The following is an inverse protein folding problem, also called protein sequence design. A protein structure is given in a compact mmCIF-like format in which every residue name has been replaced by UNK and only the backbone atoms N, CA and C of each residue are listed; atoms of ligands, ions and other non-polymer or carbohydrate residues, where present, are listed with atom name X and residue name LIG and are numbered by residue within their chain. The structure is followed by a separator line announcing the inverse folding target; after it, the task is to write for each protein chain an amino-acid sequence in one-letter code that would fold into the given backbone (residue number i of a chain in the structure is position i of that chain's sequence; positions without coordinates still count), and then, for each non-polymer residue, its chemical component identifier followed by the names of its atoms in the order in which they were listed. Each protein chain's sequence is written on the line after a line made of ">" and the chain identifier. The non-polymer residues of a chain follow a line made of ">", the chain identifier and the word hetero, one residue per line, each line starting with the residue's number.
data_IF_104071809675
#
_entry.id   IF_104071809675
#
_cell.length_a   1.000
_cell.length_b   1.000
_cell.length_c   1.000
_cell.angle_alpha   90.00
_cell.angle_beta   90.00
_cell.angle_gamma   90.00
#
_symmetry.space_group_name_H-M   'P 1'
#
loop_
_entity.id
_entity.type
_entity.pdbx_description
1 polymer ?
#
# COMPACT_ATOMS: atom_id res chain seq x y z
N UNK A 1 -2.10 17.62 -18.76
CA UNK A 1 -2.57 16.80 -19.47
C UNK A 1 -2.19 15.34 -19.44
N UNK A 2 -0.89 15.26 -20.67
CA UNK A 2 -0.16 13.86 -20.61
C UNK A 2 0.60 13.25 -19.27
N UNK A 3 1.22 14.60 -18.41
CA UNK A 3 2.13 13.86 -17.42
C UNK A 3 1.38 12.93 -16.37
N UNK A 4 0.02 13.43 -16.18
CA UNK A 4 -1.10 12.72 -15.53
C UNK A 4 -1.42 11.59 -15.99
N UNK A 5 -1.75 10.97 -17.50
CA UNK A 5 -1.84 10.02 -18.32
C UNK A 5 -0.64 9.41 -18.03
N UNK A 6 0.26 9.55 -18.02
CA UNK A 6 1.91 8.71 -18.01
C UNK A 6 1.67 7.99 -16.24
N UNK A 7 1.72 8.99 -15.21
CA UNK A 7 2.27 8.23 -14.00
C UNK A 7 0.70 7.68 -13.40
N UNK A 8 -0.58 7.96 -14.48
CA UNK A 8 -1.51 6.60 -14.12
C UNK A 8 -1.12 5.49 -14.13
N UNK A 9 -0.55 5.41 -15.40
CA UNK A 9 -0.44 3.91 -15.91
C UNK A 9 1.02 3.60 -15.37
N UNK A 10 1.94 4.14 -14.51
CA UNK A 10 2.92 3.89 -13.96
C UNK A 10 1.98 3.54 -12.61
N UNK A 11 1.08 4.08 -11.73
CA UNK A 11 -0.04 3.78 -10.95
C UNK A 11 0.38 2.62 -10.95
N UNK A 12 -1.15 2.30 -12.08
CA UNK A 12 -1.77 0.81 -11.99
C UNK A 12 -0.83 -0.11 -12.43
N UNK A 13 0.15 -0.17 -13.21
CA UNK A 13 1.52 -0.85 -12.94
C UNK A 13 2.05 -1.42 -11.65
N UNK A 14 1.93 -0.35 -11.13
CA UNK A 14 2.81 -0.86 -9.43
C UNK A 14 1.41 -1.14 -9.03
N UNK A 15 0.51 -0.80 -8.67
CA UNK A 15 -0.55 -1.68 -8.13
C UNK A 15 -1.02 -2.96 -8.44
N UNK A 16 -0.95 -3.17 -9.92
CA UNK A 16 -1.29 -4.22 -10.37
C UNK A 16 0.01 -5.71 -10.16
N UNK A 17 1.26 -4.80 -10.03
CA UNK A 17 2.39 -5.70 -9.92
C UNK A 17 2.28 -5.88 -8.52
N UNK A 18 2.05 -5.41 -7.58
CA UNK A 18 1.47 -5.71 -5.73
C UNK A 18 1.00 -6.80 -5.51
N UNK A 19 -0.22 -6.47 -6.24
CA UNK A 19 -1.83 -6.89 -6.05
C UNK A 19 -1.54 -8.55 -7.17
N UNK A 20 -1.10 -8.93 -7.63
CA UNK A 20 -0.96 -10.48 -8.45
C UNK A 20 0.63 -10.76 -8.43
N UNK A 21 1.66 -10.11 -7.80
CA UNK A 21 2.77 -11.09 -7.09
C UNK A 21 3.78 -10.91 -8.80
N UNK A 22 3.38 -10.02 -9.59
CA UNK A 22 3.94 -9.84 -11.14
C UNK A 22 5.24 -8.92 -10.85
N UNK A 23 6.44 -8.69 -11.25
CA UNK A 23 7.39 -8.11 -11.25
C UNK A 23 6.54 -6.42 -12.06
N UNK A 24 7.28 -5.24 -11.25
CA UNK A 24 6.83 -4.03 -11.65
C UNK A 24 7.51 -4.09 -13.14
N UNK A 25 6.77 -3.36 -14.30
CA UNK A 25 7.44 -3.25 -15.28
C UNK A 25 8.56 -2.05 -14.99
N UNK A 26 9.74 -2.00 -15.24
CA UNK A 26 10.64 -1.27 -15.23
C UNK A 26 10.66 0.27 -16.18
N UNK A 27 10.10 0.95 -15.27
CA UNK A 27 9.79 2.20 -16.16
C UNK A 27 11.31 2.99 -15.56
N UNK A 28 12.02 2.97 -16.84
CA UNK A 28 13.38 4.13 -16.77
C UNK A 28 13.32 5.52 -15.70
N UNK A 29 14.06 5.79 -14.87
CA UNK A 29 14.42 6.79 -13.72
C UNK A 29 13.84 7.72 -14.51
N UNK A 30 12.54 8.26 -13.68
CA UNK A 30 11.85 9.90 -14.12
C UNK A 30 11.99 10.66 -14.87
N UNK A 31 11.86 10.21 -16.12
CA UNK A 31 11.99 11.27 -17.57
C UNK A 31 10.77 12.04 -17.57
N UNK A 32 9.22 12.02 -17.11
CA UNK A 32 8.79 12.41 -17.04
C UNK A 32 8.25 13.20 -15.42
N UNK A 33 8.22 14.50 -15.03
CA UNK A 33 8.02 15.15 -14.18
C UNK A 33 6.99 14.73 -13.43
N UNK A 34 6.34 15.05 -12.14
CA UNK A 34 5.14 15.12 -11.35
C UNK A 34 4.36 15.67 -12.01
N UNK A 35 3.37 15.76 -11.92
CA UNK A 35 2.10 16.66 -12.62
C UNK A 35 1.64 17.99 -11.56
N UNK A 36 1.55 19.14 -11.81
CA UNK A 36 1.85 20.00 -11.15
C UNK A 36 -0.07 20.38 -10.25
N UNK A 37 -0.53 20.14 -9.12
CA UNK A 37 -1.14 19.99 -8.21
C UNK A 37 -2.17 21.39 -8.25
N UNK A 38 -2.69 21.12 -9.49
CA UNK A 38 -4.03 21.91 -10.03
C UNK A 38 -5.05 21.46 -10.47
N UNK A 39 -6.09 21.92 -10.09
CA UNK A 39 -7.46 21.48 -10.52
C UNK A 39 -8.07 21.73 -12.25
N UNK A 40 -8.45 20.73 -12.78
CA UNK A 40 -9.14 21.06 -14.17
C UNK A 40 -9.57 21.70 -14.31
N UNK A 41 -10.33 22.91 -13.74
CA UNK A 41 -11.35 24.02 -13.85
C UNK A 41 -10.09 25.25 -13.51
N UNK A 42 -9.15 25.17 -13.48
CA UNK A 42 -7.83 26.02 -13.27
C UNK A 42 -6.91 26.39 -14.01
N UNK A 43 -6.90 25.31 -15.52
CA UNK A 43 -6.09 24.61 -16.24
C UNK A 43 -6.53 25.91 -16.94
N UNK A 44 -5.42 26.70 -18.02
CA UNK A 44 -5.54 27.46 -19.12
C UNK A 44 -4.94 26.77 -20.52
N UNK A 45 -5.78 26.81 -21.32
CA UNK A 45 -5.16 27.08 -22.86
C UNK A 45 -4.24 28.01 -23.35
N UNK A 46 -4.23 29.12 -22.90
CA UNK A 46 -3.38 30.05 -23.06
C UNK A 46 -2.72 30.56 -22.60
N UNK A 47 -2.84 30.65 -21.45
CA UNK A 47 -1.86 30.85 -19.88
C UNK A 47 -1.55 29.56 -18.94
N UNK A 48 -0.46 30.09 -18.10
CA UNK A 48 0.03 28.99 -17.10
C UNK A 48 -1.36 28.87 -16.18
N UNK A 49 -2.25 27.97 -15.78
CA UNK A 49 -2.91 27.13 -14.88
C UNK A 49 -2.58 27.61 -13.79
N UNK A 50 -2.88 28.08 -12.59
CA UNK A 50 -2.85 28.17 -11.33
C UNK A 50 -3.99 27.79 -10.16
N UNK A 51 -3.32 27.14 -9.08
CA UNK A 51 -4.60 26.97 -8.07
C UNK A 51 -4.79 28.00 -7.15
N UNK A 52 -5.74 28.31 -6.56
CA UNK A 52 -5.94 29.58 -5.90
C UNK A 52 -5.34 29.05 -4.27
N UNK A 53 -4.24 30.24 -3.91
CA UNK A 53 -4.10 29.64 -2.47
C UNK A 53 -5.30 29.48 -1.62
N UNK A 54 -6.51 30.11 -1.10
CA UNK A 54 -7.28 29.64 -0.90
C UNK A 54 -7.90 28.01 -1.14
N UNK A 55 -7.55 27.40 -2.19
CA UNK A 55 -8.20 26.25 -2.57
C UNK A 55 -7.13 24.99 -2.88
N UNK A 56 -7.43 23.94 -1.68
CA UNK A 56 -6.33 22.85 -1.65
C UNK A 56 -6.74 22.36 -2.97
N UNK A 57 -5.97 21.81 -4.04
CA UNK A 57 -6.02 20.83 -4.78
C UNK A 57 -6.22 19.56 -4.99
N UNK A 58 -7.31 18.86 -5.29
CA UNK A 58 -7.71 17.47 -5.19
C UNK A 58 -6.61 16.84 -6.48
N UNK A 59 -5.74 17.39 -7.05
CA UNK A 59 -4.34 16.85 -7.58
C UNK A 59 -3.49 16.05 -6.60
N UNK A 60 -3.60 17.18 -5.75
CA UNK A 60 -2.54 17.06 -4.82
C UNK A 60 -2.59 15.57 -4.18
N UNK A 61 -3.67 14.45 -4.24
CA UNK A 61 -3.66 13.07 -3.55
C UNK A 61 -2.79 12.60 -4.61
N UNK A 62 -3.16 12.66 -5.88
CA UNK A 62 -2.42 11.85 -7.32
C UNK A 62 -0.69 12.13 -7.07
N UNK A 63 -0.17 12.88 -6.89
CA UNK A 63 1.16 13.47 -6.62
C UNK A 63 1.18 12.97 -5.48
N UNK A 64 0.78 12.93 -4.29
CA UNK A 64 1.35 12.55 -2.64
C UNK A 64 1.61 10.50 -2.86
N UNK A 65 0.54 10.10 -3.74
CA UNK A 65 -0.10 8.81 -3.88
C UNK A 65 1.31 8.19 -5.04
N UNK A 66 1.49 9.12 -5.91
CA UNK A 66 2.57 9.19 -6.72
C UNK A 66 4.56 8.69 -6.04
N UNK A 67 4.62 9.46 -4.84
CA UNK A 67 5.29 9.52 -3.81
C UNK A 67 5.48 8.55 -3.30
N UNK A 68 4.00 8.03 -2.83
CA UNK A 68 4.38 6.77 -1.87
C UNK A 68 4.27 5.68 -3.04
N UNK A 69 4.20 5.23 -4.25
CA UNK A 69 4.28 4.50 -5.15
C UNK A 69 6.36 4.31 -5.26
N UNK A 70 7.05 5.19 -4.80
CA UNK A 70 8.28 5.51 -4.99
C UNK A 70 8.84 4.42 -3.96
N UNK A 71 8.05 4.55 -2.64
CA UNK A 71 8.93 3.93 -1.68
C UNK A 71 8.06 2.12 -1.84
N UNK A 72 7.06 2.20 -2.40
CA UNK A 72 6.60 0.37 -2.37
C UNK A 72 7.71 0.40 -3.37
N UNK A 73 8.20 0.96 -4.82
CA UNK A 73 9.07 0.02 -5.66
C UNK A 73 10.22 0.30 -5.21
N UNK A 74 10.82 0.72 -4.35
CA UNK A 74 12.05 0.42 -3.58
C UNK A 74 12.01 -0.62 -2.81
N UNK A 75 10.53 -0.94 -2.29
CA UNK A 75 10.01 -2.01 -1.02
C UNK A 75 10.24 -2.89 -1.86
N UNK A 76 9.51 -3.06 -3.04
CA UNK A 76 9.46 -4.26 -3.85
C UNK A 76 10.49 -4.49 -4.63
N UNK A 77 11.77 -3.74 -4.76
CA UNK A 77 12.66 -4.14 -5.46
C UNK A 77 13.94 -4.68 -4.52
N UNK A 78 14.06 -4.16 -3.17
CA UNK A 78 14.59 -4.49 -2.57
C UNK A 78 14.09 -5.96 -1.86
N UNK A 79 12.93 -6.36 -1.75
CA UNK A 79 12.75 -7.63 -1.17
C UNK A 79 11.93 -8.85 -2.14
N UNK A 80 11.30 -8.18 -3.60
CA UNK A 80 10.78 -8.89 -3.81
C UNK A 80 10.67 -9.29 -5.76
N UNK A 81 11.73 -8.75 -5.77
CA UNK A 81 12.70 -8.65 -7.34
C UNK A 81 12.93 -10.01 -7.81
N UNK A 82 13.07 -11.09 -7.20
CA UNK A 82 12.78 -12.08 -7.44
C UNK A 82 12.18 -13.32 -6.89
N UNK A 83 10.96 -12.97 -6.72
CA UNK A 83 9.76 -13.29 -6.60
C UNK A 83 9.46 -13.95 -5.33
N UNK A 84 8.50 -14.37 -4.43
CA UNK A 84 8.91 -14.78 -2.92
C UNK A 84 9.51 -16.23 -2.68
N UNK A 85 9.83 -16.78 -3.90
CA UNK A 85 10.66 -17.92 -4.30
C UNK A 85 11.86 -18.16 -3.38
N UNK A 86 12.58 -16.55 -3.60
CA UNK A 86 14.21 -16.16 -3.13
C UNK A 86 14.07 -16.03 -1.91
N UNK A 87 13.40 -15.31 -1.43
CA UNK A 87 13.49 -15.27 0.02
C UNK A 87 12.95 -17.04 0.99
N UNK A 88 12.72 -17.10 0.39
CA UNK A 88 12.63 -19.04 0.94
C UNK A 88 13.40 -19.71 0.35
N UNK A 89 14.52 -19.22 -0.15
CA UNK A 89 15.59 -20.20 -0.78
C UNK A 89 17.44 -19.90 -0.47
N UNK A 90 17.60 -18.33 -0.54
CA UNK A 90 18.46 -17.55 -0.28
C UNK A 90 19.12 -17.12 0.86
N UNK A 91 19.96 -17.66 1.41
CA UNK A 91 21.09 -16.76 2.01
C UNK A 91 20.75 -16.47 3.53
N UNK A 92 21.58 -16.44 4.67
CA UNK A 92 21.71 -15.50 5.55
C UNK A 92 21.81 -14.12 5.80
N UNK A 93 22.88 -13.82 4.42
CA UNK A 93 22.88 -12.57 4.20
C UNK A 93 21.88 -11.79 3.92
N UNK A 94 20.87 -12.51 3.06
CA UNK A 94 19.86 -11.61 2.81
C UNK A 94 18.66 -11.39 3.99
N UNK A 95 18.74 -12.11 5.03
CA UNK A 95 17.75 -11.69 6.01
C UNK A 95 18.39 -10.88 7.12
N UNK A 96 19.55 -10.88 6.71
CA UNK A 96 20.67 -9.71 7.81
C UNK A 96 20.06 -8.22 6.79
N UNK A 97 20.33 -8.32 5.73
CA UNK A 97 20.13 -7.24 4.50
C UNK A 97 18.45 -6.85 5.19
N UNK A 98 17.80 -7.28 5.00
CA UNK A 98 16.68 -7.06 5.45
C UNK A 98 16.15 -6.62 6.53
N UNK A 99 16.77 -6.82 7.86
CA UNK A 99 16.77 -6.48 9.12
C UNK A 99 17.18 -5.08 9.28
N UNK A 100 18.62 -4.92 8.31
CA UNK A 100 19.01 -3.85 8.37
C UNK A 100 18.37 -2.69 7.75
N UNK A 101 17.20 -2.83 6.72
CA UNK A 101 16.70 -1.64 5.86
C UNK A 101 15.34 -1.30 6.76
N UNK A 102 14.66 -2.55 7.52
CA UNK A 102 13.56 -2.32 7.86
C UNK A 102 13.38 -0.81 8.60
N UNK A 103 14.07 -0.32 9.56
CA UNK A 103 14.04 0.58 10.20
C UNK A 103 14.06 1.58 9.18
N UNK A 104 14.62 2.17 8.71
CA UNK A 104 14.87 2.69 7.63
C UNK A 104 13.42 2.87 6.84
N UNK A 105 12.82 1.95 6.02
CA UNK A 105 11.79 1.84 5.58
C UNK A 105 10.50 1.75 6.14
N UNK A 106 10.62 1.89 7.27
CA UNK A 106 9.85 2.39 8.37
C UNK A 106 9.83 3.79 8.86
N UNK A 107 10.49 4.17 8.82
CA UNK A 107 10.86 5.70 9.02
C UNK A 107 10.52 6.56 7.82
N UNK A 108 10.69 6.17 6.49
CA UNK A 108 10.56 6.81 5.49
C UNK A 108 8.98 6.64 5.33
N UNK A 109 7.83 5.57 5.51
CA UNK A 109 6.38 5.77 5.79
C UNK A 109 5.77 6.80 6.75
N UNK A 110 6.94 6.84 7.91
CA UNK A 110 6.19 7.60 8.91
C UNK A 110 6.73 9.04 8.50
N UNK A 111 7.86 9.68 8.02
CA UNK A 111 8.42 11.04 7.21
C UNK A 111 6.96 11.01 6.00
N UNK A 112 6.71 9.83 5.35
CA UNK A 112 5.78 10.43 4.79
C UNK A 112 4.25 10.44 4.85
N UNK A 113 4.07 10.01 6.12
CA UNK A 113 2.35 10.60 6.67
C UNK A 113 2.52 11.89 7.36
N UNK A 114 3.73 12.51 7.82
CA UNK A 114 4.13 13.38 8.63
C UNK A 114 3.92 14.77 7.75
N UNK A 115 4.32 14.63 6.78
CA UNK A 115 4.72 15.33 5.56
C UNK A 115 3.52 15.57 4.76
N UNK A 116 2.15 15.33 5.22
CA UNK A 116 1.13 15.14 4.36
C UNK A 116 0.44 16.65 4.43
N UNK A 117 -0.22 17.33 3.36
CA UNK A 117 -0.99 18.56 3.58
C UNK A 117 -2.11 18.21 4.57
N UNK A 118 -2.56 19.41 5.29
CA UNK A 118 -3.63 19.12 6.54
C UNK A 118 -5.17 17.93 5.85
N UNK A 119 -5.22 18.66 4.42
CA UNK A 119 -6.32 18.26 3.59
C UNK A 119 -6.39 16.88 3.50
N UNK A 120 -5.12 16.65 3.72
CA UNK A 120 -4.58 14.55 2.83
C UNK A 120 -4.63 13.94 4.48
N UNK A 121 -4.14 14.73 5.30
CA UNK A 121 -4.65 13.64 6.70
C UNK A 121 -5.88 13.83 7.28
N UNK A 122 -5.78 11.92 7.63
CA UNK A 122 -6.90 11.13 7.93
C UNK A 122 -7.27 11.89 9.42
N UNK A 123 -6.45 11.63 10.60
CA UNK A 123 -7.22 11.94 11.87
C UNK A 123 -7.90 13.59 11.94
N UNK A 124 -7.65 14.26 10.73
CA UNK A 124 -8.82 15.41 10.74
C UNK A 124 -10.11 14.77 11.39
N UNK A 125 -10.65 15.46 12.04
CA UNK A 125 -12.18 15.48 12.51
C UNK A 125 -12.82 16.75 11.23
N UNK A 126 -13.07 16.26 10.44
CA UNK A 126 -14.40 17.10 9.36
C UNK A 126 -15.56 16.70 9.67
N UNK A 127 -16.04 17.54 10.61
CA UNK A 127 -17.27 17.19 11.47
C UNK A 127 -18.48 16.90 10.08
N UNK A 128 -19.44 16.38 10.04
CA UNK A 128 -20.53 16.11 9.45
C UNK A 128 -20.56 17.18 7.94
N UNK A 129 -19.77 16.49 7.20
CA UNK A 129 -19.43 17.46 5.82
C UNK A 129 -20.79 17.09 4.77
N UNK A 130 -21.70 18.45 5.24
CA UNK A 130 -22.51 18.35 4.20
C UNK A 130 -21.92 19.41 2.51
N UNK A 131 -20.82 19.25 2.68
CA UNK A 131 -20.05 19.62 1.54
C UNK A 131 -19.32 18.77 0.56
N UNK A 132 -19.57 18.74 -1.00
CA UNK A 132 -18.93 17.50 -1.53
C UNK A 132 -17.03 17.32 -1.65
N UNK A 133 -16.20 18.74 -1.35
CA UNK A 133 -15.19 19.20 -1.72
C UNK A 133 -14.72 18.14 -0.27
N UNK A 134 -14.96 18.41 0.98
CA UNK A 134 -14.33 18.59 2.16
C UNK A 134 -15.00 17.00 2.02
N UNK A 135 -16.04 16.31 1.66
CA UNK A 135 -15.89 15.01 1.29
C UNK A 135 -15.08 14.17 0.52
N UNK A 136 -14.54 14.59 -0.87
CA UNK A 136 -13.74 14.76 -1.64
C UNK A 136 -12.18 14.16 -0.29
N UNK A 137 -12.03 15.20 0.09
CA UNK A 137 -10.64 15.16 1.05
C UNK A 137 -10.06 14.04 1.47
N UNK A 138 -11.19 13.97 2.50
CA UNK A 138 -11.74 13.26 3.42
C UNK A 138 -11.15 11.50 2.73
N UNK A 139 -12.42 11.37 1.59
CA UNK A 139 -11.74 10.06 1.11
C UNK A 139 -10.65 9.99 0.32
N UNK A 140 -9.63 10.90 0.32
CA UNK A 140 -8.20 10.59 -0.84
C UNK A 140 -7.30 10.73 0.51
N UNK A 141 -7.56 11.46 1.84
CA UNK A 141 -6.87 11.15 3.14
C UNK A 141 -6.78 9.37 3.29
N UNK A 142 -8.05 8.94 3.79
CA UNK A 142 -8.16 7.28 4.08
C UNK A 142 -7.70 6.64 3.23
N UNK A 143 -7.94 6.93 1.77
CA UNK A 143 -7.03 6.05 1.10
C UNK A 143 -5.56 6.10 0.94
N UNK A 144 -5.02 7.21 1.30
CA UNK A 144 -3.65 7.36 1.50
C UNK A 144 -2.92 6.64 2.60
N UNK A 145 -3.62 6.55 3.98
CA UNK A 145 -3.19 6.49 5.83
C UNK A 145 -3.95 4.39 4.89
N UNK A 146 -4.41 3.85 4.25
CA UNK A 146 -4.49 2.57 4.16
C UNK A 146 -3.72 2.08 3.20
N UNK A 147 -3.00 3.04 2.54
CA UNK A 147 -2.10 2.54 1.40
C UNK A 147 -0.57 2.38 2.02
N UNK A 148 -0.53 3.33 2.82
CA UNK A 148 0.90 3.85 3.93
C UNK A 148 0.81 1.83 4.78
N UNK A 149 -0.26 1.79 5.43
CA UNK A 149 -0.50 0.56 6.52
C UNK A 149 -0.33 -0.50 5.44
N UNK A 150 -0.69 -0.84 4.81
CA UNK A 150 -0.60 -1.76 3.62
C UNK A 150 0.64 -1.80 3.12
N UNK A 151 1.25 -0.71 2.79
CA UNK A 151 2.89 -0.99 2.42
C UNK A 151 3.48 -1.22 3.86
N UNK A 152 3.52 -0.73 4.74
CA UNK A 152 4.11 -1.25 5.91
C UNK A 152 4.42 -2.61 5.99
N UNK A 153 2.55 -3.15 6.20
CA UNK A 153 2.49 -4.45 6.24
C UNK A 153 3.15 -5.29 5.37
N UNK A 154 2.96 -5.25 4.20
CA UNK A 154 4.04 -5.69 2.90
C UNK A 154 5.35 -5.66 3.29
N UNK A 155 5.76 -4.74 4.23
CA UNK A 155 7.43 -4.59 4.33
C UNK A 155 7.85 -5.37 5.29
N UNK A 156 6.68 -5.59 6.26
CA UNK A 156 7.22 -6.57 7.67
C UNK A 156 6.84 -7.73 7.53
N UNK A 157 5.75 -8.65 6.44
CA UNK A 157 5.50 -9.56 6.50
C UNK A 157 6.78 -10.43 6.44
N UNK A 158 7.56 -10.77 5.85
CA UNK A 158 8.92 -11.32 5.68
C UNK A 158 8.99 -12.05 6.93
N UNK A 159 9.43 -11.01 7.53
CA UNK A 159 9.43 -11.26 9.26
C UNK A 159 8.97 -12.84 9.80
N UNK A 160 7.55 -12.62 9.36
CA UNK A 160 7.00 -13.50 9.86
C UNK A 160 7.86 -15.38 9.45
N UNK A 161 7.97 -14.99 7.87
CA UNK A 161 8.45 -16.47 7.27
C UNK A 161 9.81 -16.11 7.61
N UNK A 162 10.82 -15.69 8.31
CA UNK A 162 12.27 -15.69 9.13
C UNK A 162 12.09 -16.54 10.27
N UNK A 163 10.96 -15.91 11.09
CA UNK A 163 11.35 -16.43 12.50
C UNK A 163 10.16 -18.12 11.92
N UNK A 164 9.08 -18.05 11.51
CA UNK A 164 8.92 -19.94 11.29
C UNK A 164 10.18 -20.25 10.84
N UNK A 165 10.84 -20.37 9.67
CA UNK A 165 12.04 -21.44 9.66
C UNK A 165 12.80 -21.31 10.48
N UNK A 166 13.49 -20.26 11.67
CA UNK A 166 14.38 -20.56 12.41
C UNK A 166 13.62 -21.93 13.76
N UNK A 167 12.16 -21.55 13.97
CA UNK A 167 11.59 -22.60 14.89
C UNK A 167 11.04 -23.68 14.44
N UNK A 168 12.05 -24.62 12.94
CA UNK A 168 11.90 -25.58 12.61
C UNK A 168 13.59 -26.60 13.48
N UNK A 169 13.44 -27.32 14.05
CA UNK A 169 13.88 -28.19 15.08
C UNK A 169 15.29 -29.03 14.25
N UNK A 170 15.73 -28.88 12.95
CA UNK A 170 16.59 -29.25 12.46
C UNK A 170 18.27 -28.62 12.61
N UNK A 171 18.33 -27.60 13.11
CA UNK A 171 19.47 -26.63 13.69
C UNK A 171 20.09 -27.39 14.87
N UNK A 172 20.99 -27.42 14.27
CA UNK A 172 22.41 -28.07 15.79
C UNK A 172 22.18 -26.49 16.50
N UNK A 173 22.89 -27.14 17.90
CA UNK A 173 22.62 -26.36 18.90
C UNK A 173 23.47 -24.92 18.40
N UNK A 174 22.52 -23.66 18.45
CA UNK A 174 23.22 -22.76 18.16
C UNK A 174 24.11 -22.12 19.45
N UNK A 175 25.17 -21.78 19.04
CA UNK A 175 26.22 -21.42 20.30
C UNK A 175 25.42 -20.12 20.18
N UNK A 176 25.15 -19.77 21.59
CA UNK A 176 24.50 -18.86 22.15
C UNK A 176 25.56 -17.59 22.04
N UNK A 177 26.01 -16.83 20.74
CA UNK A 177 26.70 -15.69 20.71
C UNK A 177 26.03 -14.79 20.66
N UNK A 178 25.91 -13.65 21.68
CA UNK A 178 25.32 -12.40 21.84
C UNK A 178 24.14 -11.90 20.86
N UNK A 179 25.13 -11.99 19.86
CA UNK A 179 24.71 -11.53 18.44
C UNK A 179 23.07 -12.01 17.89
N UNK A 180 23.15 -13.62 17.89
CA UNK A 180 22.21 -14.04 17.88
C UNK A 180 21.28 -14.22 18.12
N UNK A 181 21.60 -13.88 19.71
CA UNK A 181 20.30 -13.28 20.87
C UNK A 181 19.85 -12.46 20.40
N UNK A 182 20.65 -10.65 20.20
CA UNK A 182 20.18 -9.47 20.09
C UNK A 182 19.39 -9.42 18.50
N UNK A 183 19.79 -10.41 17.77
CA UNK A 183 19.21 -10.38 16.41
C UNK A 183 17.81 -11.12 16.59
N UNK A 184 17.57 -12.22 16.76
CA UNK A 184 16.22 -12.23 17.54
C UNK A 184 15.56 -11.67 18.53
N UNK A 185 15.99 -11.13 19.26
CA UNK A 185 14.74 -10.15 19.90
C UNK A 185 14.45 -9.03 18.87
N UNK A 186 15.27 -8.74 17.96
CA UNK A 186 15.08 -7.57 17.13
C UNK A 186 13.98 -7.90 16.20
N UNK A 187 14.12 -8.79 15.73
CA UNK A 187 13.18 -10.28 14.77
C UNK A 187 11.82 -10.30 15.49
N UNK A 188 11.87 -10.22 17.24
CA UNK A 188 10.47 -10.36 17.54
C UNK A 188 9.76 -9.11 17.46
N UNK A 189 10.43 -7.89 17.75
CA UNK A 189 9.73 -6.70 17.74
C UNK A 189 8.71 -6.45 16.35
N UNK A 190 10.20 -6.43 15.24
CA UNK A 190 9.71 -6.68 13.81
C UNK A 190 8.31 -7.41 13.75
N UNK A 191 8.06 -8.67 14.16
CA UNK A 191 6.58 -9.42 14.07
C UNK A 191 5.75 -8.74 14.94
N UNK A 192 6.24 -8.50 16.44
CA UNK A 192 5.06 -7.80 17.16
C UNK A 192 4.31 -6.37 16.34
N UNK A 193 5.13 -5.41 15.48
CA UNK A 193 5.16 -4.53 14.56
C UNK A 193 4.23 -4.87 13.64
N UNK A 194 4.19 -6.01 12.80
CA UNK A 194 4.44 -6.66 11.77
C UNK A 194 2.18 -7.12 12.34
N UNK A 195 2.28 -7.90 13.69
CA UNK A 195 1.17 -8.11 13.97
C UNK A 195 0.02 -6.67 14.45
N UNK A 196 0.52 -5.76 15.27
CA UNK A 196 0.27 -4.63 15.07
C UNK A 196 -0.52 -3.54 14.07
N UNK A 197 0.33 -3.53 12.83
CA UNK A 197 0.04 -3.22 11.78
C UNK A 197 -1.15 -3.77 10.95
N UNK A 198 -1.71 -5.49 11.02
CA UNK A 198 -2.06 -5.85 10.64
C UNK A 198 -3.68 -6.16 11.04
N UNK A 199 -3.83 -5.60 12.56
CA UNK A 199 -4.89 -4.92 13.14
C UNK A 199 -4.99 -3.59 12.93
N UNK A 200 -4.34 -2.77 12.63
CA UNK A 200 -4.91 -1.37 12.36
C UNK A 200 -5.60 -1.25 10.99
N UNK A 201 -4.66 -2.03 10.12
CA UNK A 201 -5.36 -2.77 8.63
C UNK A 201 -6.79 -2.97 8.59
N UNK A 202 -7.06 -4.07 9.36
CA UNK A 202 -8.21 -4.94 9.56
C UNK A 202 -9.21 -4.28 10.24
N UNK A 203 -8.96 -3.56 11.32
CA UNK A 203 -10.01 -2.30 11.75
C UNK A 203 -10.17 -1.02 10.71
N UNK A 204 -9.19 -0.67 10.00
CA UNK A 204 -9.69 0.08 9.13
C UNK A 204 -10.73 -0.13 7.78
N UNK A 205 -10.24 -1.01 7.30
CA UNK A 205 -11.30 -2.20 6.52
C UNK A 205 -12.84 -2.16 7.18
N UNK A 206 -12.97 -2.17 8.40
CA UNK A 206 -13.85 -2.63 9.35
C UNK A 206 -15.16 -1.30 9.55
N UNK A 207 -14.04 -0.55 9.85
CA UNK A 207 -14.53 0.89 9.96
C UNK A 207 -15.23 0.90 8.94
N UNK A 208 -14.39 1.32 7.69
CA UNK A 208 -14.96 1.44 6.06
C UNK A 208 -15.99 0.70 5.58
N UNK A 209 -16.54 -0.37 6.06
CA UNK A 209 -16.98 -1.52 5.42
C UNK A 209 -19.15 -0.71 5.18
N UNK A 210 -18.96 -0.14 6.39
CA UNK A 210 -20.74 0.93 6.56
C UNK A 210 -20.27 2.13 6.08
N UNK A 211 -19.25 2.55 5.35
CA UNK A 211 -19.58 3.72 4.32
C UNK A 211 -20.01 4.10 3.16
N UNK A 212 -21.37 4.71 2.65
CA UNK A 212 -22.00 4.81 1.46
C UNK A 212 -21.16 4.99 0.01
N UNK A 213 -19.97 5.33 0.64
CA UNK A 213 -18.80 5.38 -0.48
C UNK A 213 -17.60 4.41 -0.71
N UNK A 214 -18.19 2.95 -1.20
CA UNK A 214 -17.42 1.94 -1.50
C UNK A 214 -16.96 2.67 -2.16
N UNK A 215 -15.75 2.76 -2.34
CA UNK A 215 -14.05 3.20 -2.79
C UNK A 215 -14.17 1.91 -3.74
N UNK A 216 -14.21 2.40 -5.21
CA UNK A 216 -13.99 1.04 -5.68
C UNK A 216 -13.12 0.19 -5.13
N UNK A 217 -13.49 -1.48 -5.19
CA UNK A 217 -12.91 -2.47 -4.76
C UNK A 217 -10.87 -2.42 -4.95
N UNK A 218 -10.61 -1.60 -5.75
CA UNK A 218 -8.95 -1.18 -6.38
C UNK A 218 -8.61 -0.44 -5.25
N UNK A 219 -9.16 0.55 -4.68
CA UNK A 219 -9.03 1.41 -3.33
C UNK A 219 -9.29 1.31 -2.16
N UNK A 220 -10.25 0.13 -2.01
CA UNK A 220 -10.30 -0.33 -0.36
C UNK A 220 -9.38 -1.44 0.01
N UNK A 221 -8.02 -1.23 -0.88
CA UNK A 221 -6.88 -2.08 -0.59
C UNK A 221 -6.96 -3.65 -1.38
N UNK A 222 -5.74 -3.64 -1.69
CA UNK A 222 -4.99 -4.60 -2.11
C UNK A 222 -5.33 -6.03 -2.33
N UNK A 223 -6.48 -6.08 -1.70
CA UNK A 223 -7.12 -7.88 -1.60
C UNK A 223 -8.16 -7.82 -1.95
N UNK A 224 -8.68 -8.71 -3.24
CA UNK A 224 -9.67 -9.63 -3.37
C UNK A 224 -9.18 -10.35 -4.50
N UNK A 225 -8.16 -11.11 -4.70
CA UNK A 225 -7.91 -12.89 -5.24
C UNK A 225 -7.52 -13.59 -3.61
N UNK A 226 -7.99 -14.78 -4.12
CA UNK A 226 -8.09 -15.55 -5.05
C UNK A 226 -9.68 -16.09 -4.95
N UNK A 227 -10.12 -16.37 -6.79
CA UNK A 227 -11.22 -17.03 -6.97
C UNK A 227 -12.43 -18.21 -5.68
N UNK A 228 -13.50 -17.45 -5.87
CA UNK A 228 -14.69 -18.84 -5.37
C UNK A 228 -15.78 -17.92 -4.23
N UNK A 229 -16.73 -17.53 -4.23
CA UNK A 229 -17.99 -17.62 -3.20
C UNK A 229 -18.55 -16.19 -3.10
N UNK A 230 -18.41 -15.61 -4.68
CA UNK A 230 -20.31 -14.82 -4.22
C UNK A 230 -20.71 -15.04 -5.79
N UNK A 231 -20.93 -16.21 -6.70
CA UNK A 231 -22.04 -15.53 -8.09
C UNK A 231 -22.23 -16.87 -8.24
N UNK A 232 -22.95 -17.91 -7.74
CA UNK A 232 -23.64 -19.09 -8.05
C UNK A 232 -24.86 -18.96 -6.95
N UNK A 233 -25.48 -18.42 -6.61
CA UNK A 233 -26.64 -18.46 -5.08
C UNK A 233 -27.51 -17.69 -5.80
N UNK A 234 -27.95 -17.16 -7.27
CA UNK A 234 -28.94 -16.22 -7.63
C UNK A 234 -29.48 -17.08 -9.07
N UNK A 235 -28.71 -17.81 -9.58
CA UNK A 235 -29.31 -18.70 -10.88
C UNK A 235 -29.57 -20.46 -10.69
N UNK A 236 -28.70 -20.89 -9.53
CA UNK A 236 -29.74 -21.98 -9.53
C UNK A 236 -31.72 -22.53 -9.02
N UNK A 237 -31.94 -21.47 -8.65
CA UNK A 237 -33.88 -21.55 -8.35
C UNK A 237 -34.52 -21.03 -9.68
N UNK A 238 -34.13 -21.49 -10.69
CA UNK A 238 -35.20 -20.81 -11.82
C UNK A 238 -35.22 -21.76 -12.73
N UNK A 239 -34.56 -23.18 -13.17
CA UNK A 239 -34.75 -24.14 -14.19
C UNK A 239 -34.87 -25.58 -13.43
N UNK A 240 -35.65 -25.63 -12.83
CA UNK A 240 -36.71 -27.30 -12.06
C UNK A 240 -38.03 -27.09 -12.15
N UNK A 241 -38.95 -26.58 -13.58
CA UNK A 241 -40.21 -26.80 -13.78
C UNK A 241 -40.31 -27.13 -15.05
N UNK A 242 -40.43 -28.38 -15.67
CA UNK A 242 -41.34 -29.00 -17.34
C UNK A 242 -39.46 -29.37 -17.28
N UNK A 243 -40.01 -30.81 -18.01
CA UNK A 243 -40.54 -31.65 -19.02
C UNK A 243 -40.64 -32.71 -18.52
N UNK A 244 -41.50 -34.19 -19.77
CA UNK A 244 -42.48 -33.27 -20.30
C UNK A 244 -43.96 -33.43 -19.82
#
# INVERSE_FOLDING_TARGET
>A
MRRRVWHNCVALDRLSATTFGRPVLHCRPHTVPLPEPIDDEYLSEVDEGCQPEDSPSRITFFVYNMKLFEILDNILSKFYSHGYQNFAQDEPVKSAQYLSDIPRLCSELDRFLEGLPSHLKADCDMGTVEDESASCFHMQAMILKSRVLYIRLLLLRPSILIETRRSVPNQRPINNNTTVCLQRSYLREINRLCVSTCHEVLEEIHRNLGSLRQTSAWHTLLCNAPSTLRAQNSMYNRKLTYVP
#
